data_IF_383746471976
#
_entry.id   IF_383746471976
#
_cell.length_a   1.000
_cell.length_b   1.000
_cell.length_c   1.000
_cell.angle_alpha   90.00
_cell.angle_beta   90.00
_cell.angle_gamma   90.00
#
_symmetry.space_group_name_H-M   'P 1'
#
loop_
_entity.id
_entity.type
_entity.pdbx_description
1 polymer ?
#
# COMPACT_ATOMS: atom_id res chain seq x y z
N UNK A 1 -8.72 2.18 11.16
CA UNK A 1 -9.24 1.13 10.34
C UNK A 1 -8.22 0.47 9.46
N UNK A 2 -8.30 -1.16 9.33
CA UNK A 2 -7.46 -1.62 8.83
C UNK A 2 -7.89 -2.35 7.40
N UNK A 3 -7.17 -2.79 6.25
CA UNK A 3 -7.98 -3.57 5.19
C UNK A 3 -6.40 -3.76 4.65
N UNK A 4 -6.82 -5.12 4.39
CA UNK A 4 -5.50 -5.93 3.71
C UNK A 4 -5.60 -6.06 2.07
N UNK A 5 -4.32 -6.39 1.35
CA UNK A 5 -4.51 -6.03 -0.37
C UNK A 5 -4.02 -7.08 -0.95
N UNK A 6 -4.35 -7.84 -1.80
CA UNK A 6 -2.90 -8.64 -2.23
C UNK A 6 -1.95 -7.77 -3.89
N UNK A 7 -0.66 -8.13 -3.25
CA UNK A 7 0.48 -7.22 -4.24
C UNK A 7 0.84 -8.31 -5.22
N UNK A 8 1.66 -7.65 -5.48
CA UNK A 8 2.62 -8.75 -6.37
C UNK A 8 4.09 -8.61 -6.18
N UNK A 9 4.95 -9.81 -6.25
CA UNK A 9 5.90 -9.70 -5.38
C UNK A 9 6.86 -8.52 -5.60
N UNK A 10 6.81 -7.97 -6.96
CA UNK A 10 7.82 -7.17 -7.28
C UNK A 10 7.82 -6.02 -6.78
N UNK A 11 6.73 -5.82 -5.79
CA UNK A 11 6.62 -4.47 -5.22
C UNK A 11 6.64 -4.71 -3.77
N UNK A 12 7.18 -6.11 -3.13
CA UNK A 12 7.35 -5.96 -1.99
C UNK A 12 8.46 -4.87 -1.33
N UNK A 13 9.60 -5.35 -2.15
CA UNK A 13 10.95 -4.50 -1.20
C UNK A 13 9.88 -2.85 -0.76
N UNK A 14 10.05 -1.99 -1.80
CA UNK A 14 9.93 -0.53 -1.63
C UNK A 14 8.61 -0.18 -1.57
N UNK A 15 7.54 -1.00 -1.58
CA UNK A 15 5.56 -0.64 -0.92
C UNK A 15 5.39 -0.32 -0.20
N UNK A 16 6.25 -0.77 1.12
CA UNK A 16 6.13 -0.01 2.67
C UNK A 16 6.31 1.22 2.82
N UNK A 17 7.23 1.81 2.13
CA UNK A 17 8.13 3.06 2.79
C UNK A 17 6.94 4.45 1.63
N UNK A 18 7.15 3.99 0.26
CA UNK A 18 6.21 4.54 -0.49
C UNK A 18 4.29 4.87 0.37
N UNK A 19 4.11 3.29 0.85
CA UNK A 19 2.92 3.67 1.48
C UNK A 19 2.67 4.63 3.07
N UNK A 20 3.43 4.28 3.89
CA UNK A 20 3.84 4.70 4.96
C UNK A 20 3.83 6.59 4.80
N UNK A 21 4.70 7.89 3.38
CA UNK A 21 4.90 8.54 3.10
C UNK A 21 3.54 9.14 2.46
N UNK A 22 2.64 8.16 2.09
CA UNK A 22 1.00 8.62 1.49
C UNK A 22 -0.11 8.90 3.07
N UNK A 23 -0.48 10.34 2.64
CA UNK A 23 -1.08 10.96 3.40
C UNK A 23 -2.63 9.62 4.01
N UNK A 24 -3.07 9.86 4.66
CA UNK A 24 -3.92 9.23 5.28
C UNK A 24 -3.34 7.83 5.74
N UNK A 25 -2.52 7.64 4.98
CA UNK A 25 -1.88 5.78 5.94
C UNK A 25 -1.40 6.12 7.29
N UNK A 26 -1.70 5.55 8.66
CA UNK A 26 -1.08 5.74 9.78
C UNK A 26 0.06 4.72 9.80
N UNK A 27 -0.38 3.38 9.45
CA UNK A 27 0.99 2.74 9.39
C UNK A 27 0.87 1.21 7.98
N UNK A 28 1.79 0.32 7.40
CA UNK A 28 1.42 0.15 6.64
C UNK A 28 2.44 -1.56 6.80
N UNK A 29 2.33 -2.68 6.75
CA UNK A 29 3.21 -3.60 6.85
C UNK A 29 2.85 -4.91 5.54
N UNK A 30 3.65 -5.22 5.47
CA UNK A 30 3.86 -5.39 3.87
C UNK A 30 4.62 -7.40 4.18
N UNK A 31 3.57 -8.49 3.48
CA UNK A 31 4.25 -9.94 4.22
C UNK A 31 4.70 -10.48 2.76
N UNK A 32 5.73 -10.88 2.86
CA UNK A 32 6.58 -11.43 1.22
C UNK A 32 5.86 -12.59 1.11
N UNK A 33 5.73 -13.42 2.06
CA UNK A 33 5.38 -15.02 2.43
C UNK A 33 3.88 -15.27 1.52
N UNK A 34 2.81 -13.97 1.95
CA UNK A 34 1.60 -14.13 1.60
C UNK A 34 1.20 -13.04 0.39
N UNK A 35 1.94 -12.62 0.68
CA UNK A 35 1.84 -11.37 -1.13
C UNK A 35 0.81 -10.39 -0.60
N UNK A 36 0.70 -9.77 0.88
CA UNK A 36 -0.44 -9.28 0.91
C UNK A 36 0.33 -8.24 1.70
N UNK A 37 -0.54 -7.35 1.60
CA UNK A 37 -0.32 -5.67 2.64
C UNK A 37 -1.23 -5.11 2.95
N UNK A 38 -1.15 -5.22 4.52
CA UNK A 38 -2.14 -4.67 5.20
C UNK A 38 -1.38 -3.11 5.30
N UNK A 39 -2.83 -2.56 5.99
CA UNK A 39 -2.78 -0.86 5.56
C UNK A 39 -3.66 -0.44 6.56
N UNK A 40 -2.99 0.56 7.51
CA UNK A 40 -4.16 0.94 8.37
C UNK A 40 -3.70 2.42 8.08
N UNK A 41 -5.32 2.97 8.11
CA UNK A 41 -5.64 4.11 7.79
C UNK A 41 -6.04 4.88 8.86
N UNK A 42 -5.63 6.08 9.18
CA UNK A 42 -6.08 7.36 9.87
C UNK A 42 -7.89 7.55 9.70
N UNK A 43 -7.81 8.12 10.81
CA UNK A 43 -9.28 8.30 11.57
C UNK A 43 -9.87 9.28 10.71
N UNK A 44 -10.79 8.91 10.07
CA UNK A 44 -11.73 9.83 8.89
C UNK A 44 -11.33 9.88 7.27
N UNK A 45 -9.83 8.74 7.26
CA UNK A 45 -9.84 8.72 5.80
C UNK A 45 -10.31 8.02 5.32
N UNK A 46 -10.50 8.05 3.40
CA UNK A 46 -11.15 7.65 2.76
C UNK A 46 -10.21 6.16 1.94
N UNK A 47 -10.63 5.15 2.54
CA UNK A 47 -9.56 3.81 2.38
C UNK A 47 -9.51 3.77 0.56
N UNK A 48 -10.52 4.07 -0.37
CA UNK A 48 -10.61 3.90 -1.91
C UNK A 48 -9.35 5.15 -2.71
N UNK A 49 -9.57 6.22 -1.86
CA UNK A 49 -8.68 7.50 -2.02
C UNK A 49 -7.40 7.24 -1.18
N UNK A 50 -6.85 6.70 -0.53
CA UNK A 50 -5.87 6.78 0.16
C UNK A 50 -5.18 5.59 -0.28
N UNK A 51 -5.60 4.31 -1.02
CA UNK A 51 -5.35 3.13 -1.69
C UNK A 51 -4.70 3.88 -3.19
N UNK A 52 -5.88 5.05 -3.66
CA UNK A 52 -5.44 5.38 -4.81
C UNK A 52 -3.71 5.78 -5.28
N UNK A 53 -3.78 6.70 -4.06
CA UNK A 53 -2.21 7.81 -3.81
C UNK A 53 -1.62 6.48 -3.67
N UNK A 54 -1.64 5.48 -2.67
CA UNK A 54 -0.85 4.50 -2.34
C UNK A 54 -0.08 3.78 -3.81
N UNK A 55 -0.85 3.40 -4.55
CA UNK A 55 -1.19 2.92 -5.80
C UNK A 55 -0.06 3.80 -6.96
N UNK A 56 -0.29 5.01 -7.03
CA UNK A 56 0.07 5.71 -7.92
C UNK A 56 1.33 5.85 -6.67
N UNK A 57 1.88 6.16 -5.59
CA UNK A 57 3.57 6.38 -5.19
C UNK A 57 4.37 4.99 -5.15
N UNK A 58 3.69 3.89 -4.81
CA UNK A 58 4.05 2.51 -5.49
C UNK A 58 4.23 2.66 -6.94
N UNK A 59 4.12 3.00 -7.64
CA UNK A 59 4.42 2.85 -9.09
C UNK A 59 5.28 3.94 -9.51
N UNK A 60 5.37 4.89 -8.79
CA UNK A 60 6.20 5.99 -9.44
C UNK A 60 7.74 5.24 -8.65
N UNK A 61 7.89 4.91 -7.69
CA UNK A 61 9.32 3.92 -6.95
C UNK A 61 9.70 2.72 -8.08
N UNK A 62 8.07 1.91 -8.30
CA UNK A 62 8.89 1.38 -9.38
C UNK A 62 7.21 0.70 -10.05
N UNK A 63 7.60 0.76 -11.81
CA UNK A 63 6.65 0.92 -12.14
C UNK A 63 5.69 -0.34 -12.66
N UNK A 64 6.44 -1.61 -12.77
CA UNK A 64 5.62 -3.37 -12.21
C UNK A 64 5.16 -3.16 -11.13
N UNK A 65 4.74 -2.27 -10.26
CA UNK A 65 4.33 -2.15 -8.67
C UNK A 65 2.82 -2.70 -9.21
N UNK A 66 2.46 -3.38 -8.68
CA UNK A 66 0.61 -4.00 -8.84
C UNK A 66 -0.13 -4.13 -7.63
N UNK A 67 -0.65 -3.57 -7.04
CA UNK A 67 -1.91 -3.60 -6.22
C UNK A 67 -3.36 -4.04 -6.21
N UNK A 68 -3.82 -5.34 -5.77
CA UNK A 68 -4.95 -5.91 -6.21
C UNK A 68 -6.01 -5.27 -5.53
N UNK A 69 -7.03 -3.86 -5.55
CA UNK A 69 -7.53 -3.28 -5.28
C UNK A 69 -8.70 -4.08 -5.05
#
# INVERSE_FOLDING_TARGET
MKKSYKIDVDCANQMENAAKKTPGVADCTVSFMTLKMKVEFEEGADADAVMKAVLANCKKVEPDCEIYL
#
